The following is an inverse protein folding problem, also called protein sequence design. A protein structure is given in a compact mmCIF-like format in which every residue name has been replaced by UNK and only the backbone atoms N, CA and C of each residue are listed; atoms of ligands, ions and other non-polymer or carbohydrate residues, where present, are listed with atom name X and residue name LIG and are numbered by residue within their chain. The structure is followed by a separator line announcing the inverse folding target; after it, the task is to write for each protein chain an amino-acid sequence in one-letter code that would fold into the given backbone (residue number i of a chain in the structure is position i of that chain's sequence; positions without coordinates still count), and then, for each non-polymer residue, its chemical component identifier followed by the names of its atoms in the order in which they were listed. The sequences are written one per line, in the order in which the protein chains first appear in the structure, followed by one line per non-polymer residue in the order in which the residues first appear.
data_IF_427768580578
#
_entry.id   IF_427768580578
#
_cell.length_a   1.000
_cell.length_b   1.000
_cell.length_c   1.000
_cell.angle_alpha   90.00
_cell.angle_beta   90.00
_cell.angle_gamma   90.00
#
_symmetry.space_group_name_H-M   'P 1'
#
loop_
_entity.id
_entity.type
_entity.pdbx_description
1 polymer ?
#
# COMPACT_ATOMS: atom_id res chain seq x y z
N UNK A 1 -66.14 38.03 -8.05
CA UNK A 1 -65.35 37.62 -9.13
C UNK A 1 -63.53 38.15 -9.09
N UNK A 2 -63.68 39.45 -9.00
CA UNK A 2 -61.85 40.06 -9.06
C UNK A 2 -61.42 39.45 -7.60
N UNK A 3 -61.73 39.40 -6.88
CA UNK A 3 -61.33 38.85 -5.11
C UNK A 3 -60.55 37.59 -5.21
N UNK A 4 -61.34 36.70 -6.13
CA UNK A 4 -60.99 35.11 -6.45
C UNK A 4 -59.68 34.90 -7.27
N UNK A 5 -59.60 35.59 -8.45
CA UNK A 5 -58.63 35.77 -8.80
C UNK A 5 -57.19 36.34 -8.39
N UNK A 6 -57.33 37.60 -7.27
CA UNK A 6 -56.11 38.00 -6.81
C UNK A 6 -55.49 36.70 -5.89
N UNK A 7 -56.59 35.93 -4.90
CA UNK A 7 -56.21 35.10 -4.46
C UNK A 7 -55.84 33.50 -4.98
N UNK A 8 -55.84 33.18 -6.47
CA UNK A 8 -55.88 32.34 -6.76
C UNK A 8 -54.40 32.49 -7.75
N UNK A 9 -53.97 33.95 -7.61
CA UNK A 9 -52.55 34.43 -8.01
C UNK A 9 -51.60 34.58 -7.05
N UNK A 10 -51.98 35.26 -5.95
CA UNK A 10 -51.21 34.80 -4.14
C UNK A 10 -50.59 33.53 -4.43
N UNK A 11 -51.22 32.51 -4.28
CA UNK A 11 -50.99 30.87 -4.00
C UNK A 11 -49.90 30.80 -5.40
N UNK A 12 -50.56 30.83 -6.63
CA UNK A 12 -49.50 30.50 -8.14
C UNK A 12 -48.16 31.21 -7.41
N UNK A 13 -47.87 32.27 -7.08
CA UNK A 13 -46.93 32.73 -6.66
C UNK A 13 -46.17 32.29 -5.24
N UNK A 14 -46.41 31.82 -4.24
CA UNK A 14 -46.19 30.91 -3.26
C UNK A 14 -45.89 30.07 -3.37
N UNK A 15 -46.66 28.91 -4.35
CA UNK A 15 -46.54 27.75 -4.95
C UNK A 15 -45.01 27.75 -5.82
N UNK A 16 -44.74 28.59 -6.87
CA UNK A 16 -43.59 28.88 -7.41
C UNK A 16 -42.52 29.03 -6.56
N UNK A 17 -42.11 29.61 -5.67
CA UNK A 17 -41.46 30.25 -4.47
C UNK A 17 -40.78 28.98 -3.92
N UNK A 18 -42.03 27.85 -3.56
CA UNK A 18 -41.56 27.22 -2.45
C UNK A 18 -41.00 25.90 -3.18
N UNK A 19 -41.27 25.53 -4.32
CA UNK A 19 -40.80 24.76 -5.62
C UNK A 19 -39.39 25.01 -6.01
N UNK A 20 -39.18 26.63 -6.07
CA UNK A 20 -37.50 26.73 -6.43
C UNK A 20 -36.84 26.63 -5.39
N UNK A 21 -37.44 27.20 -4.51
CA UNK A 21 -36.40 26.75 -3.02
C UNK A 21 -36.24 25.02 -2.65
N UNK A 22 -37.50 24.20 -2.96
CA UNK A 22 -36.83 23.09 -2.56
C UNK A 22 -36.54 22.44 -4.06
N UNK A 23 -35.93 22.88 -4.94
CA UNK A 23 -34.92 22.20 -6.24
C UNK A 23 -33.97 22.91 -6.25
N UNK A 24 -33.95 24.04 -5.43
CA UNK A 24 -32.44 24.55 -4.42
C UNK A 24 -31.95 23.79 -3.71
N UNK A 25 -32.61 23.64 -2.57
CA UNK A 25 -32.45 22.94 -1.48
C UNK A 25 -31.80 21.43 -1.85
N UNK A 26 -32.31 20.53 -3.35
CA UNK A 26 -31.88 19.40 -3.56
C UNK A 26 -31.05 19.24 -4.36
N UNK A 27 -30.19 20.74 -5.64
CA UNK A 27 -29.02 20.52 -5.43
C UNK A 27 -28.00 20.90 -4.79
N UNK A 28 -28.07 21.43 -3.53
CA UNK A 28 -27.11 21.72 -2.42
C UNK A 28 -26.70 20.66 -1.89
N UNK A 29 -28.23 19.92 -1.15
CA UNK A 29 -27.72 18.79 -0.95
C UNK A 29 -26.53 17.33 -1.76
N UNK A 30 -26.79 17.57 -3.36
CA UNK A 30 -26.04 16.67 -3.95
C UNK A 30 -24.87 17.52 -4.12
N UNK A 31 -24.69 19.10 -4.39
CA UNK A 31 -23.28 19.38 -4.07
C UNK A 31 -22.54 19.55 -3.29
N UNK A 32 -22.98 19.01 -2.10
CA UNK A 32 -22.24 18.71 -0.53
C UNK A 32 -21.92 17.58 -0.63
N UNK A 33 -22.91 16.60 -0.72
CA UNK A 33 -22.60 15.14 -1.39
C UNK A 33 -21.33 14.92 -2.27
N UNK A 34 -21.23 14.99 -3.33
CA UNK A 34 -20.21 15.34 -4.25
C UNK A 34 -18.49 16.04 -3.73
N UNK A 35 -18.72 17.20 -2.97
CA UNK A 35 -17.74 17.69 -2.58
C UNK A 35 -17.39 16.70 -1.50
N UNK A 36 -18.28 16.34 -0.54
CA UNK A 36 -17.60 14.98 0.37
C UNK A 36 -16.95 13.86 0.01
N UNK A 37 -17.37 13.45 -0.85
CA UNK A 37 -16.76 12.32 -1.76
C UNK A 37 -15.48 12.81 -2.98
N UNK A 38 -15.23 13.50 -2.81
CA UNK A 38 -14.23 14.84 -3.48
C UNK A 38 -13.32 14.96 -2.72
N UNK A 39 -13.69 15.68 -1.23
CA UNK A 39 -12.89 14.92 -0.27
C UNK A 39 -11.94 14.17 0.17
N UNK A 40 -13.07 12.88 0.66
CA UNK A 40 -12.64 11.32 0.56
C UNK A 40 -11.42 10.77 -0.40
N UNK A 41 -11.75 10.96 -1.63
CA UNK A 41 -11.31 10.58 -2.31
C UNK A 41 -9.27 11.24 -2.78
N UNK A 42 -9.78 12.60 -2.77
CA UNK A 42 -8.34 13.62 -2.92
C UNK A 42 -7.35 13.00 -1.22
N UNK A 43 -8.33 12.73 -0.21
CA UNK A 43 -7.41 12.31 0.97
C UNK A 43 -7.05 10.97 0.65
N UNK A 44 -7.76 9.88 0.23
CA UNK A 44 -7.42 8.40 -0.34
C UNK A 44 -6.50 8.86 -0.82
N UNK A 45 -6.31 9.66 -2.00
CA UNK A 45 -5.41 9.62 -3.26
C UNK A 45 -4.11 9.68 -2.90
N UNK A 46 -3.99 11.17 -1.57
CA UNK A 46 -2.97 11.61 -1.25
C UNK A 46 -2.01 10.86 -0.15
N UNK A 47 -2.75 9.83 0.74
CA UNK A 47 -2.57 8.87 1.36
C UNK A 47 -1.53 7.47 0.62
N UNK A 48 -2.37 6.86 -0.74
CA UNK A 48 -1.98 6.19 -1.17
C UNK A 48 -0.82 6.74 -2.06
N UNK A 49 -0.35 7.67 -2.21
CA UNK A 49 0.54 8.36 -3.09
C UNK A 49 1.91 8.39 -2.24
N UNK A 50 1.36 9.11 -0.76
CA UNK A 50 2.74 9.30 0.46
C UNK A 50 2.93 7.65 0.73
N UNK A 51 2.06 6.62 0.71
CA UNK A 51 2.85 5.25 1.20
C UNK A 51 3.51 4.55 -0.24
N UNK A 52 3.04 4.89 -1.38
CA UNK A 52 3.52 4.78 -2.95
C UNK A 52 5.56 5.25 -2.63
N UNK A 53 5.46 6.29 -2.46
CA UNK A 53 6.78 7.40 -2.25
C UNK A 53 7.19 6.38 -1.19
N UNK A 54 7.19 6.15 0.12
CA UNK A 54 8.05 6.02 1.01
C UNK A 54 7.66 4.02 1.02
N UNK A 55 7.71 3.62 0.22
CA UNK A 55 7.88 2.07 0.39
C UNK A 55 8.75 2.08 -0.91
N UNK A 56 8.84 2.98 -1.93
CA UNK A 56 9.91 3.21 -2.86
C UNK A 56 10.79 3.58 -2.41
N UNK A 57 10.57 4.55 -1.86
CA UNK A 57 12.01 4.74 -0.54
C UNK A 57 12.80 3.92 -0.24
N UNK A 58 12.15 2.96 0.88
CA UNK A 58 12.45 2.25 1.85
C UNK A 58 12.98 1.06 1.22
N UNK A 59 12.29 0.09 -0.02
CA UNK A 59 12.35 -0.58 -0.88
C UNK A 59 14.23 -0.27 -1.70
N UNK A 60 14.40 0.84 -1.94
CA UNK A 60 15.87 1.51 -2.48
C UNK A 60 16.98 1.26 -1.50
N UNK A 61 16.72 2.15 -0.36
CA UNK A 61 17.51 1.32 0.94
C UNK A 61 17.72 0.63 1.10
N UNK A 62 16.96 -0.58 1.51
CA UNK A 62 17.08 -1.76 1.94
C UNK A 62 17.93 -2.43 0.57
N UNK A 63 17.59 -2.71 -0.71
CA UNK A 63 18.31 -2.92 -1.65
C UNK A 63 19.71 -2.52 -1.58
N UNK A 64 20.25 -1.12 -1.24
CA UNK A 64 21.15 -0.55 -1.64
C UNK A 64 22.21 -1.17 0.27
N UNK A 65 21.28 -1.03 1.08
CA UNK A 65 22.22 -1.81 2.23
C UNK A 65 22.60 -3.14 1.83
N UNK A 66 21.48 -4.11 1.29
CA UNK A 66 22.14 -5.78 0.90
C UNK A 66 22.94 -5.45 -0.05
N UNK A 67 23.34 -4.43 -0.87
CA UNK A 67 24.50 -4.72 -2.17
C UNK A 67 25.16 -4.41 -0.50
N UNK A 68 25.26 -3.10 0.01
CA UNK A 68 26.73 -3.02 0.46
C UNK A 68 27.25 -3.72 1.31
N UNK A 69 26.44 -4.46 2.14
CA UNK A 69 26.38 -5.70 3.06
C UNK A 69 27.27 -7.24 2.00
N UNK A 70 26.30 -7.57 0.93
CA UNK A 70 26.96 -8.44 0.18
C UNK A 70 28.34 -7.76 -0.60
N UNK A 71 28.75 -6.70 -0.35
CA UNK A 71 30.27 -6.58 -0.65
C UNK A 71 30.94 -6.65 0.59
N UNK A 72 30.49 -6.39 1.48
CA UNK A 72 31.12 -6.14 2.67
C UNK A 72 31.23 -7.93 2.97
N UNK A 73 30.77 -8.52 2.67
CA UNK A 73 30.97 -10.47 2.92
C UNK A 73 31.89 -10.58 2.14
N UNK A 74 31.81 -10.46 0.62
CA UNK A 74 32.85 -10.79 -0.06
C UNK A 74 34.63 -10.16 -0.06
N UNK A 75 34.66 -9.04 0.45
CA UNK A 75 35.84 -8.72 1.37
C UNK A 75 35.71 -9.49 2.68
N UNK A 76 35.16 -9.75 3.40
CA UNK A 76 35.78 -10.55 5.07
C UNK A 76 35.87 -12.31 4.53
N UNK A 77 35.04 -12.54 3.06
CA UNK A 77 35.92 -13.73 2.43
C UNK A 77 37.53 -14.26 2.11
N UNK A 78 37.65 -12.31 1.30
CA UNK A 78 39.30 -12.09 0.94
C UNK A 78 40.12 -11.69 1.89
N UNK A 79 39.28 -11.69 3.00
CA UNK A 79 40.23 -10.99 3.98
C UNK A 79 40.93 -10.11 4.39
N UNK A 80 40.11 -8.73 3.61
CA UNK A 80 40.28 -7.04 3.52
C UNK A 80 39.65 -6.57 4.29
N UNK A 81 40.31 -5.46 4.46
CA UNK A 81 39.54 -4.42 5.29
C UNK A 81 38.04 -3.84 4.88
N UNK A 82 37.19 -4.36 6.21
CA UNK A 82 36.01 -4.37 5.77
C UNK A 82 35.91 -2.31 5.84
N UNK A 83 34.53 -2.03 4.84
CA UNK A 83 34.46 -1.06 5.41
C UNK A 83 32.86 -0.84 5.64
N UNK A 84 32.65 -1.01 6.77
CA UNK A 84 30.92 -0.99 7.24
C UNK A 84 30.19 0.27 7.51
N UNK A 85 31.04 1.03 7.02
CA UNK A 85 30.65 2.56 7.15
C UNK A 85 29.37 2.55 6.63
N UNK A 86 29.49 2.34 5.52
CA UNK A 86 28.33 2.68 4.29
C UNK A 86 27.05 1.59 4.77
N UNK A 87 27.18 0.69 4.71
CA UNK A 87 25.92 0.17 5.60
C UNK A 87 25.17 0.15 6.39
N UNK A 88 25.90 0.57 7.76
CA UNK A 88 25.76 1.45 9.02
C UNK A 88 24.98 2.34 8.74
N UNK A 89 25.52 3.47 7.91
CA UNK A 89 24.71 4.76 7.48
C UNK A 89 23.78 4.18 6.87
N UNK A 90 23.31 3.18 5.43
CA UNK A 90 22.25 2.98 5.21
C UNK A 90 21.16 2.58 6.29
N UNK A 91 21.72 1.72 7.52
CA UNK A 91 20.67 1.38 8.41
C UNK A 91 20.06 2.45 9.26
N UNK A 92 20.90 3.47 9.24
CA UNK A 92 20.09 4.28 10.19
C UNK A 92 18.82 4.91 9.10
N UNK A 93 19.02 5.60 7.58
CA UNK A 93 18.44 5.69 6.97
C UNK A 93 16.94 4.82 6.81
N UNK A 94 17.45 3.47 6.98
CA UNK A 94 15.86 2.59 7.12
C UNK A 94 14.85 3.01 7.99
N UNK A 95 16.09 3.03 8.95
CA UNK A 95 14.82 2.96 10.63
C UNK A 95 14.00 4.05 10.78
N UNK A 96 14.15 5.55 9.70
CA UNK A 96 13.65 6.39 10.02
C UNK A 96 12.36 6.78 8.70
N UNK A 97 13.10 5.69 7.79
CA UNK A 97 11.85 5.67 6.62
C UNK A 97 10.76 4.50 7.35
N UNK A 98 10.78 3.91 8.05
CA UNK A 98 10.05 2.67 8.71
C UNK A 98 9.52 3.28 9.69
N UNK A 99 10.00 4.25 10.09
CA UNK A 99 9.30 4.64 10.87
C UNK A 99 7.70 5.77 10.69
N UNK A 100 8.44 6.81 9.66
CA UNK A 100 7.30 7.08 8.34
C UNK A 100 6.84 6.16 8.09
N UNK A 101 6.89 4.99 7.53
CA UNK A 101 5.83 3.93 7.06
C UNK A 101 4.65 3.49 8.22
N UNK A 102 5.75 3.43 9.64
CA UNK A 102 4.21 2.84 11.09
C UNK A 102 3.24 4.29 10.87
N UNK A 103 3.51 5.19 10.31
CA UNK A 103 2.01 6.30 10.52
C UNK A 103 1.15 5.72 9.42
N UNK A 104 1.42 5.68 8.26
CA UNK A 104 0.59 5.35 7.04
C UNK A 104 0.38 4.34 6.56
N UNK A 105 1.52 3.17 6.75
CA UNK A 105 1.39 2.47 6.51
C UNK A 105 0.59 0.50 7.20
N UNK A 106 0.43 -0.44 6.32
CA UNK A 106 -0.56 -1.41 7.35
C UNK A 106 0.65 -2.20 8.15
N UNK A 107 0.13 -2.83 9.47
CA UNK A 107 0.45 -3.65 10.31
C UNK A 107 1.57 -4.70 9.81
N UNK A 108 1.64 -5.45 8.62
CA UNK A 108 1.92 -6.36 8.16
C UNK A 108 3.15 -5.92 7.46
N UNK A 109 2.97 -4.88 6.68
CA UNK A 109 4.22 -3.95 5.84
C UNK A 109 5.41 -3.61 7.01
N UNK A 110 4.52 -3.00 7.76
CA UNK A 110 5.63 -2.64 9.51
C UNK A 110 6.20 -3.47 9.71
N UNK A 111 5.61 -5.33 10.32
CA UNK A 111 6.26 -6.02 10.84
C UNK A 111 7.28 -6.48 9.65
N UNK A 112 7.00 -6.93 8.58
CA UNK A 112 7.69 -7.48 7.41
C UNK A 112 9.28 -6.43 7.20
N UNK A 113 8.82 -5.36 7.34
CA UNK A 113 10.05 -3.88 7.35
C UNK A 113 11.00 -4.07 8.59
N UNK A 114 10.15 -4.57 9.84
CA UNK A 114 11.01 -4.79 10.62
C UNK A 114 12.25 -6.01 10.62
N UNK A 115 11.33 -6.75 10.47
CA UNK A 115 12.30 -8.38 10.50
C UNK A 115 12.99 -8.10 9.53
N UNK A 116 12.87 -7.52 8.38
CA UNK A 116 14.05 -7.02 7.50
C UNK A 116 15.12 -6.16 7.78
N UNK A 117 14.88 -5.37 8.42
CA UNK A 117 15.71 -4.29 9.59
C UNK A 117 16.69 -4.96 10.17
N UNK A 118 16.00 -5.90 11.38
CA UNK A 118 16.53 -6.22 12.38
C UNK A 118 18.00 -7.86 11.87
N UNK A 119 17.03 -8.20 11.07
CA UNK A 119 18.03 -9.23 10.13
C UNK A 119 19.17 -8.49 9.50
N UNK A 120 19.23 -7.07 8.92
CA UNK A 120 20.37 -6.77 7.97
C UNK A 120 21.67 -6.45 9.20
N UNK A 121 20.22 -5.80 10.24
CA UNK A 121 21.41 -5.46 11.55
C UNK A 121 22.02 -6.11 12.47
N UNK A 122 21.33 -7.00 12.43
CA UNK A 122 22.73 -8.19 13.43
C UNK A 122 23.71 -8.64 12.34
N UNK A 123 23.24 -8.74 10.71
CA UNK A 123 24.59 -9.38 9.60
C UNK A 123 25.58 -8.23 10.05
N UNK A 124 25.47 -7.14 9.61
CA UNK A 124 26.20 -5.55 10.10
C UNK A 124 26.97 -6.02 11.54
N UNK A 125 26.32 -6.41 12.53
CA UNK A 125 26.84 -6.75 14.04
C UNK A 125 28.01 -8.08 13.85
N UNK A 126 27.39 -9.05 12.91
CA UNK A 126 28.21 -10.55 12.77
C UNK A 126 29.56 -9.54 12.07
N UNK A 127 29.31 -8.95 11.25
CA UNK A 127 30.05 -8.60 10.29
C UNK A 127 31.57 -7.94 11.38
N UNK A 128 31.04 -7.12 12.15
CA UNK A 128 32.11 -6.06 13.42
C UNK A 128 32.16 -7.22 13.91
N UNK A 129 31.68 -7.82 14.48
CA UNK A 129 32.49 -8.90 15.97
C UNK A 129 32.95 -10.13 15.06
N UNK A 130 32.80 -10.59 13.93
CA UNK A 130 33.44 -11.56 13.43
C UNK A 130 35.08 -11.00 13.16
N UNK A 131 36.24 -11.90 13.61
CA UNK A 131 37.16 -11.66 13.70
C UNK A 131 37.87 -12.11 12.34
N UNK A 132 38.51 -11.88 11.17
CA UNK A 132 38.90 -12.09 10.08
C UNK A 132 40.06 -13.20 10.21
N UNK A 133 40.08 -14.13 11.12
CA UNK A 133 40.63 -14.90 11.71
C UNK A 133 40.24 -16.25 11.80
N UNK A 134 39.24 -16.36 11.97
CA UNK A 134 38.51 -17.61 12.32
C UNK A 134 38.25 -18.45 10.77
N UNK A 135 39.45 -19.50 10.83
CA UNK A 135 39.69 -19.95 9.27
C UNK A 135 38.39 -21.49 8.77
N UNK A 136 37.35 -21.56 9.74
CA UNK A 136 36.41 -22.50 9.20
C UNK A 136 35.43 -22.18 8.48
N UNK A 137 35.12 -23.35 7.63
CA UNK A 137 34.22 -23.54 6.43
C UNK A 137 32.43 -22.85 7.38
N UNK A 138 32.48 -23.29 8.57
CA UNK A 138 31.30 -23.03 8.95
C UNK A 138 31.40 -20.98 9.29
N UNK A 139 31.90 -20.81 9.23
CA UNK A 139 31.97 -18.94 9.34
C UNK A 139 31.36 -18.43 8.09
N UNK A 140 32.01 -18.82 7.27
CA UNK A 140 31.63 -18.73 5.66
C UNK A 140 30.37 -19.62 5.22
N UNK A 141 29.97 -20.45 5.78
CA UNK A 141 28.42 -21.07 5.19
C UNK A 141 27.50 -19.94 6.53
N UNK A 142 27.62 -19.49 7.70
CA UNK A 142 26.61 -19.35 8.24
C UNK A 142 26.37 -17.76 7.96
N UNK A 143 27.49 -17.34 7.31
CA UNK A 143 27.56 -15.88 6.62
C UNK A 143 26.78 -15.51 5.32
N UNK A 144 26.41 -16.95 4.48
CA UNK A 144 25.80 -17.52 3.34
C UNK A 144 24.58 -17.74 3.74
N UNK A 145 24.19 -18.29 4.74
CA UNK A 145 22.93 -18.84 5.09
C UNK A 145 22.28 -17.65 5.44
N UNK A 146 23.08 -16.69 6.57
CA UNK A 146 22.14 -15.11 6.84
C UNK A 146 22.13 -14.29 5.41
N UNK A 147 22.86 -14.43 4.31
CA UNK A 147 22.27 -13.53 3.42
C UNK A 147 21.08 -14.21 2.32
N UNK A 148 20.96 -15.20 2.70
CA UNK A 148 19.96 -16.16 2.33
C UNK A 148 19.00 -15.30 2.80
N UNK A 149 18.57 -15.36 4.17
CA UNK A 149 17.83 -15.23 4.97
C UNK A 149 16.99 -13.76 4.43
N UNK A 150 18.51 -12.96 4.51
CA UNK A 150 18.08 -11.55 4.30
C UNK A 150 17.43 -10.98 2.95
N UNK A 151 17.80 -11.60 2.33
CA UNK A 151 17.28 -11.50 0.62
C UNK A 151 15.26 -12.21 1.10
N UNK A 152 15.27 -13.12 1.23
CA UNK A 152 13.88 -13.48 1.82
C UNK A 152 12.94 -13.05 2.63
N UNK A 153 13.74 -12.18 3.72
CA UNK A 153 13.09 -11.07 4.51
C UNK A 153 12.71 -9.75 3.30
N UNK A 154 13.87 -9.32 2.82
CA UNK A 154 13.42 -8.42 1.44
C UNK A 154 12.25 -8.74 0.63
N UNK A 155 12.12 -10.09 -0.07
CA UNK A 155 11.02 -10.28 -0.80
C UNK A 155 9.80 -10.84 0.25
N UNK A 156 9.58 -10.96 1.67
CA UNK A 156 8.87 -10.26 1.72
C UNK A 156 8.06 -9.23 2.42
N UNK A 157 9.21 -8.72 2.45
CA UNK A 157 8.62 -6.53 2.32
C UNK A 157 7.72 -6.23 0.98
N UNK A 158 8.48 -6.56 0.09
CA UNK A 158 8.47 -6.89 -1.27
C UNK A 158 6.56 -7.07 -1.12
N UNK A 159 6.37 -8.42 -1.08
CA UNK A 159 5.04 -9.09 -0.93
C UNK A 159 3.92 -8.00 -0.12
N UNK A 160 4.51 -7.73 1.15
CA UNK A 160 3.78 -7.19 1.83
C UNK A 160 3.38 -5.60 1.59
N UNK A 161 4.04 -5.19 0.76
CA UNK A 161 4.01 -4.04 0.27
C UNK A 161 3.06 -4.11 -0.89
N UNK A 162 3.41 -4.47 -1.81
CA UNK A 162 2.05 -5.32 -2.80
C UNK A 162 0.67 -5.59 -2.32
N UNK A 163 0.74 -6.10 -1.52
CA UNK A 163 -0.64 -6.58 -0.98
C UNK A 163 -1.35 -5.66 -0.27
N UNK A 164 -0.73 -4.35 0.39
CA UNK A 164 -0.99 -3.13 0.78
C UNK A 164 -1.25 -2.26 0.08
N UNK A 165 -0.62 -1.78 -1.02
CA UNK A 165 -1.13 -1.06 -2.40
C UNK A 165 -2.29 -2.11 -3.22
N UNK A 166 -2.67 -3.26 -2.28
CA UNK A 166 -3.58 -3.95 -3.48
C UNK A 166 -2.78 -4.56 -5.01
N UNK A 167 -1.79 -4.43 -5.11
CA UNK A 167 -1.47 -4.86 -6.56
C UNK A 167 -0.93 -6.36 -6.94
N UNK A 168 -1.11 -6.92 -5.59
CA UNK A 168 -0.87 -8.58 -5.77
C UNK A 168 -1.59 -9.39 -6.61
N UNK A 169 -1.09 -9.91 -7.96
CA UNK A 169 -0.93 -10.93 -8.71
C UNK A 169 -2.12 -11.24 -8.97
N UNK A 170 -3.66 -11.49 -8.31
CA UNK A 170 -4.83 -12.04 -8.06
C UNK A 170 -5.78 -10.80 -8.05
N UNK A 171 -5.52 -9.93 -7.29
CA UNK A 171 -6.25 -8.96 -6.76
C UNK A 171 -7.01 -8.11 -7.40
N UNK A 172 -6.05 -7.56 -8.80
CA UNK A 172 -6.70 -6.75 -9.90
C UNK A 172 -8.22 -7.10 -10.63
N UNK A 173 -8.62 -8.22 -10.95
CA UNK A 173 -9.34 -8.82 -11.33
C UNK A 173 -10.84 -9.06 -10.48
N UNK A 174 -10.68 -8.83 -8.99
CA UNK A 174 -11.16 -8.44 -7.95
C UNK A 174 -11.84 -6.94 -8.31
N UNK A 175 -11.26 -5.90 -8.07
CA UNK A 175 -11.00 -4.63 -7.80
C UNK A 175 -12.18 -4.11 -9.42
N UNK A 176 -11.82 -5.01 -10.52
CA UNK A 176 -12.60 -4.31 -11.75
C UNK A 176 -13.91 -5.11 -11.60
N UNK A 177 -14.27 -5.75 -10.72
CA UNK A 177 -15.78 -6.63 -10.63
C UNK A 177 -16.28 -5.68 -9.04
N UNK A 178 -16.05 -4.90 -8.60
CA UNK A 178 -16.30 -4.27 -7.31
C UNK A 178 -16.62 -2.93 -7.70
N UNK A 179 -16.43 -1.99 -9.01
CA UNK A 179 -16.19 -0.66 -9.60
C UNK A 179 -17.34 -1.06 -11.08
N UNK A 180 -18.33 -2.02 -10.99
CA UNK A 180 -19.08 -1.68 -11.93
C UNK A 180 -20.45 -1.95 -11.04
N UNK A 181 -21.53 -0.59 -10.84
CA UNK A 181 -22.52 -0.48 -10.15
C UNK A 181 -23.70 -0.72 -11.39
N UNK A 182 -23.03 -1.18 -12.61
CA UNK A 182 -24.42 -0.74 -13.95
C UNK A 182 -24.75 -2.75 -13.88
N UNK A 183 -23.48 -3.52 -13.89
CA UNK A 183 -24.55 -4.84 -14.46
C UNK A 183 -25.42 -4.98 -13.26
N UNK A 184 -26.67 -4.73 -13.86
CA UNK A 184 -27.99 -5.24 -13.68
C UNK A 184 -27.63 -6.83 -14.32
N UNK A 185 -27.89 -7.75 -13.47
CA UNK A 185 -28.16 -8.99 -13.89
C UNK A 185 -29.36 -9.69 -14.54
N UNK A 186 -29.86 -9.56 -15.81
CA UNK A 186 -30.67 -10.11 -16.66
C UNK A 186 -30.69 -11.60 -16.00
N UNK A 187 -31.93 -11.62 -14.95
CA UNK A 187 -32.04 -13.29 -14.49
C UNK A 187 -33.44 -13.67 -15.49
N UNK A 188 -33.08 -14.25 -16.71
CA UNK A 188 -34.04 -14.94 -16.92
C UNK A 188 -33.39 -16.19 -17.43
N UNK A 189 -34.10 -16.74 -16.45
CA UNK A 189 -33.86 -18.46 -16.13
C UNK A 189 -34.10 -19.22 -17.13
N UNK A 190 -33.17 -19.92 -17.33
CA UNK A 190 -32.96 -21.30 -18.28
C UNK A 190 -32.06 -22.24 -17.83
N UNK A 191 -32.30 -22.73 -16.89
CA UNK A 191 -32.19 -24.51 -16.56
C UNK A 191 -32.72 -25.03 -17.55
N UNK A 192 -32.15 -25.35 -18.40
CA UNK A 192 -32.28 -26.75 -19.54
C UNK A 192 -31.27 -27.50 -19.04
N UNK A 193 -32.04 -28.77 -17.82
CA UNK A 193 -31.51 -29.97 -17.47
C UNK A 193 -31.96 -30.84 -18.68
N UNK A 194 -31.49 -31.50 -19.85
CA UNK A 194 -32.26 -32.14 -20.46
C UNK A 194 -31.29 -33.99 -20.75
N UNK A 195 -31.99 -35.12 -19.74
CA UNK A 195 -31.12 -36.42 -19.73
C UNK A 195 -30.60 -36.87 -20.18
N UNK A 196 -29.52 -38.02 -20.05
CA UNK A 196 -29.16 -38.86 -20.85
C UNK A 196 -30.06 -40.14 -21.49
N UNK A 197 -29.62 -40.12 -22.37
CA UNK A 197 -30.29 -41.90 -22.53
C UNK A 197 -29.67 -42.60 -24.00
N UNK A 198 -29.38 -43.58 -22.98
CA UNK A 198 -28.87 -44.79 -23.75
C UNK A 198 -27.65 -45.08 -24.90
#
# INVERSE_FOLDING_TARGET
MPLLIAVLAAISIVGAQLINAWRESQRREQDIRHDHLHWEYEDRARWSQQRLELYARYLALIDKCTRSVGLAMAQFELRRDLDLKKPIAILADCVDTLAAIKIVGSSPVVKAGQEAHDCLNDMVYDLIAAKPLDPSDRAERDMSDRMSLVKNRVRNVQEAMRGDLGTTGRGAKARSRAADPHRTHDQTGRTEWASPTV
#
